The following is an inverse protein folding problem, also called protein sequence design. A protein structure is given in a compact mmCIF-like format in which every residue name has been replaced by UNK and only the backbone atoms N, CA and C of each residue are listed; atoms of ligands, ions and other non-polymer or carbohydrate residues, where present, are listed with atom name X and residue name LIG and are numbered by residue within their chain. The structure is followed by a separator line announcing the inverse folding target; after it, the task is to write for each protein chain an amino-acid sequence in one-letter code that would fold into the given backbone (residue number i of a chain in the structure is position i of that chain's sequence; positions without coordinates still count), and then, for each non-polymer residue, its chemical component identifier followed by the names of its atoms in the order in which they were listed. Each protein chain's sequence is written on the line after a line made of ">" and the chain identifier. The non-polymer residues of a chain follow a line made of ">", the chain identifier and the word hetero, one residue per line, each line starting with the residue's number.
data_IF_388456959645
#
_entry.id   IF_388456959645
#
_cell.length_a   1.000
_cell.length_b   1.000
_cell.length_c   1.000
_cell.angle_alpha   90.00
_cell.angle_beta   90.00
_cell.angle_gamma   90.00
#
_symmetry.space_group_name_H-M   'P 1'
#
loop_
_entity.id
_entity.type
_entity.pdbx_description
1 polymer ?
#
# COMPACT_ATOMS: atom_id res chain seq x y z
N UNK A 1 -21.63 -6.35 10.40
CA UNK A 1 -21.56 -4.99 9.23
C UNK A 1 -21.54 -6.25 8.23
N UNK A 2 -22.19 -5.73 6.91
CA UNK A 2 -21.37 -6.72 5.99
C UNK A 2 -20.19 -5.81 5.03
N UNK A 3 -19.15 -6.37 4.80
CA UNK A 3 -18.24 -5.60 3.95
C UNK A 3 -18.39 -4.97 2.49
N UNK A 4 -18.39 -3.67 2.71
CA UNK A 4 -18.29 -2.51 2.05
C UNK A 4 -18.35 -2.86 0.35
N UNK A 5 -19.15 -2.86 -0.70
CA UNK A 5 -18.93 -3.35 -2.37
C UNK A 5 -17.88 -1.80 -2.40
N UNK A 6 -16.87 -1.52 -3.08
CA UNK A 6 -16.30 -0.95 -3.48
C UNK A 6 -16.60 -0.91 -5.18
N UNK A 7 -16.00 -1.88 -5.81
CA UNK A 7 -15.88 -1.94 -7.57
C UNK A 7 -16.44 -3.17 -7.74
N UNK A 8 -17.40 -2.68 -8.74
CA UNK A 8 -18.07 -3.98 -8.92
C UNK A 8 -18.20 -3.67 -11.22
N UNK A 9 -16.94 -4.83 -11.44
CA UNK A 9 -16.66 -5.13 -13.45
C UNK A 9 -16.87 -5.94 -13.48
N UNK A 10 -17.69 -6.66 -14.50
CA UNK A 10 -18.27 -8.13 -14.84
C UNK A 10 -18.12 -9.03 -14.10
N UNK A 11 -17.32 -9.83 -14.02
CA UNK A 11 -17.22 -10.78 -12.70
C UNK A 11 -16.59 -10.63 -11.70
N UNK A 12 -15.73 -9.67 -11.52
CA UNK A 12 -14.76 -8.68 -10.14
C UNK A 12 -15.26 -7.87 -9.84
N UNK A 13 -15.40 -7.87 -8.16
CA UNK A 13 -15.72 -7.65 -7.51
C UNK A 13 -14.61 -7.35 -6.42
N UNK A 14 -14.17 -6.24 -5.82
CA UNK A 14 -13.93 -5.29 -5.12
C UNK A 14 -14.23 -4.69 -3.37
N UNK A 15 -13.78 -5.58 -2.37
CA UNK A 15 -14.75 -5.35 -1.45
C UNK A 15 -13.88 -4.56 -0.27
N UNK A 16 -14.11 -3.74 0.57
CA UNK A 16 -13.36 -3.01 1.29
C UNK A 16 -13.55 -3.67 2.69
N UNK A 17 -12.62 -4.42 4.01
CA UNK A 17 -13.37 -5.05 4.93
C UNK A 17 -13.10 -4.46 6.16
N UNK A 18 -12.36 -3.14 5.97
CA UNK A 18 -11.85 -2.67 7.27
C UNK A 18 -13.66 -1.82 8.19
N UNK A 19 -13.55 -2.96 9.81
CA UNK A 19 -14.64 -1.93 10.53
C UNK A 19 -16.07 -3.23 9.73
N UNK A 20 -16.03 -3.79 8.83
CA UNK A 20 -17.19 -4.37 8.30
C UNK A 20 -17.45 -5.84 9.36
N UNK A 21 -16.69 -6.10 10.40
CA UNK A 21 -17.22 -7.45 11.09
C UNK A 21 -17.44 -8.88 10.28
N UNK A 22 -17.19 -8.86 8.61
CA UNK A 22 -17.26 -9.89 7.78
C UNK A 22 -15.70 -10.92 8.21
N UNK A 23 -16.30 -11.65 8.99
CA UNK A 23 -14.76 -12.53 9.62
C UNK A 23 -14.39 -13.51 8.37
N UNK A 24 -15.68 -13.90 7.76
CA UNK A 24 -15.09 -15.02 6.48
C UNK A 24 -14.94 -14.47 5.47
N UNK A 25 -14.75 -12.92 5.26
CA UNK A 25 -13.71 -12.72 4.20
C UNK A 25 -12.73 -11.61 4.30
N UNK A 26 -12.65 -11.59 5.87
CA UNK A 26 -11.51 -11.13 6.26
C UNK A 26 -10.43 -12.34 6.76
N UNK A 27 -11.03 -13.57 6.89
CA UNK A 27 -10.37 -14.58 6.63
C UNK A 27 -9.55 -15.23 5.71
N UNK A 28 -10.63 -15.21 4.67
CA UNK A 28 -10.15 -15.17 2.88
C UNK A 28 -8.97 -14.26 2.61
N UNK A 29 -9.07 -13.27 3.22
CA UNK A 29 -7.97 -12.05 2.37
C UNK A 29 -6.65 -12.50 3.30
N UNK A 30 -6.73 -12.65 4.58
CA UNK A 30 -5.83 -13.51 5.34
C UNK A 30 -4.93 -14.38 4.64
N UNK A 31 -5.54 -15.52 4.71
CA UNK A 31 -5.23 -16.73 3.81
C UNK A 31 -4.64 -16.65 2.70
N UNK A 32 -5.44 -15.88 1.84
CA UNK A 32 -4.63 -15.10 0.82
C UNK A 32 -3.13 -14.64 0.82
N UNK A 33 -2.89 -13.59 1.78
CA UNK A 33 -2.19 -12.88 2.18
C UNK A 33 -0.65 -14.06 2.61
N UNK A 34 -1.16 -14.70 3.68
CA UNK A 34 -0.53 -15.91 4.53
C UNK A 34 0.54 -16.87 3.38
N UNK A 35 -0.50 -16.93 2.07
CA UNK A 35 -0.25 -17.68 1.34
C UNK A 35 1.02 -17.35 0.52
N UNK A 36 0.81 -16.25 -0.47
CA UNK A 36 1.05 -15.62 -1.20
C UNK A 36 2.33 -14.43 -0.98
N UNK A 37 2.53 -15.07 0.54
CA UNK A 37 3.22 -13.87 1.32
C UNK A 37 4.28 -14.19 2.45
N UNK A 38 4.44 -15.75 2.11
CA UNK A 38 5.04 -16.65 3.51
C UNK A 38 6.24 -16.15 4.08
N UNK A 39 7.47 -15.18 3.47
CA UNK A 39 8.20 -14.60 4.68
C UNK A 39 7.50 -13.37 5.53
N UNK A 40 6.15 -12.93 4.88
CA UNK A 40 5.58 -12.04 5.85
C UNK A 40 4.28 -12.45 6.22
N UNK A 41 3.85 -13.64 6.87
CA UNK A 41 3.20 -14.44 7.64
C UNK A 41 3.16 -14.13 8.87
N UNK A 42 3.73 -13.36 9.76
CA UNK A 42 4.32 -12.69 10.78
C UNK A 42 3.02 -11.58 11.09
N UNK A 43 3.01 -10.90 10.40
CA UNK A 43 1.89 -9.43 9.93
C UNK A 43 0.72 -9.86 10.18
N UNK A 44 0.06 -11.53 9.76
CA UNK A 44 -0.97 -11.82 10.01
C UNK A 44 -2.23 -11.38 10.98
N UNK A 45 -1.42 -11.80 12.33
CA UNK A 45 -2.01 -11.02 13.62
C UNK A 45 -2.08 -10.16 13.88
N UNK A 46 -1.43 -9.39 13.53
CA UNK A 46 -1.56 -7.18 13.44
C UNK A 46 -2.78 -7.09 12.54
N UNK A 47 -2.49 -7.56 10.99
CA UNK A 47 -3.36 -7.23 9.94
C UNK A 47 -5.46 -7.96 10.43
N UNK A 48 -5.42 -8.60 10.87
CA UNK A 48 -6.41 -9.19 11.44
C UNK A 48 -7.06 -8.07 12.15
N UNK A 49 -6.55 -8.21 13.67
CA UNK A 49 -6.40 -6.62 14.71
C UNK A 49 -7.02 -5.09 13.79
N UNK A 50 -5.99 -4.70 13.01
CA UNK A 50 -6.28 -3.93 11.85
C UNK A 50 -8.05 -3.96 11.57
N UNK A 51 -8.08 -4.79 10.79
CA UNK A 51 -9.72 -5.11 10.22
C UNK A 51 -10.60 -4.84 11.05
N UNK A 52 -10.39 -4.99 12.40
CA UNK A 52 -11.55 -4.40 13.10
C UNK A 52 -11.94 -3.32 13.63
N UNK A 53 -10.80 -2.13 13.36
CA UNK A 53 -11.42 -0.83 13.26
C UNK A 53 -11.60 0.01 12.29
N UNK A 54 -12.28 0.93 12.34
CA UNK A 54 -12.64 1.54 10.88
C UNK A 54 -11.34 2.01 10.11
N UNK A 55 -11.74 2.43 8.56
CA UNK A 55 -10.80 2.99 7.81
C UNK A 55 -9.78 4.20 8.73
N UNK A 56 -10.71 5.29 9.56
CA UNK A 56 -10.15 6.58 10.03
C UNK A 56 -9.58 5.92 11.33
N UNK A 57 -9.85 4.87 12.24
CA UNK A 57 -8.76 4.69 13.43
C UNK A 57 -7.55 5.08 13.76
N UNK A 58 -6.72 5.13 12.70
CA UNK A 58 -5.35 6.19 12.76
C UNK A 58 -5.91 7.96 12.65
N UNK A 59 -5.41 8.33 13.27
CA UNK A 59 -5.90 9.81 12.86
C UNK A 59 -4.63 10.44 11.46
N UNK A 60 -5.09 11.32 10.51
CA UNK A 60 -4.50 11.43 9.08
C UNK A 60 -4.40 10.46 8.65
N UNK A 61 -4.98 9.11 8.93
CA UNK A 61 -4.90 8.25 8.02
C UNK A 61 -6.26 7.70 7.26
N UNK A 62 -6.54 6.78 5.90
CA UNK A 62 -7.65 6.50 5.74
C UNK A 62 -7.31 4.86 5.04
N UNK A 63 -7.28 4.03 5.81
CA UNK A 63 -6.58 2.72 5.78
C UNK A 63 -7.70 1.86 4.95
N UNK A 64 -7.56 0.98 3.82
CA UNK A 64 -8.26 0.00 3.56
C UNK A 64 -7.89 -1.60 3.18
N UNK A 65 -8.28 -2.42 3.40
CA UNK A 65 -8.22 -3.57 3.19
C UNK A 65 -9.22 -4.47 2.50
N UNK A 66 -8.41 -4.48 1.23
CA UNK A 66 -9.87 -4.91 -0.08
C UNK A 66 -9.47 -6.64 -0.26
N UNK A 67 -10.26 -7.50 -0.30
CA UNK A 67 -10.57 -8.72 -1.14
C UNK A 67 -11.19 -8.72 -2.36
N UNK A 68 -10.08 -9.03 -3.22
CA UNK A 68 -10.58 -9.31 -4.65
C UNK A 68 -11.33 -10.73 -4.98
N UNK A 69 -12.60 -10.53 -5.39
CA UNK A 69 -13.25 -11.58 -5.70
C UNK A 69 -13.52 -12.10 -7.34
N UNK A 70 -13.22 -13.44 -7.95
CA UNK A 70 -13.75 -13.07 -9.01
C UNK A 70 -14.40 -14.01 -9.33
N UNK A 71 -15.86 -14.13 -9.78
CA UNK A 71 -16.98 -14.71 -9.29
C UNK A 71 -17.66 -15.63 -8.07
N UNK A 72 -17.32 -15.01 -7.26
CA UNK A 72 -17.45 -14.82 -5.69
C UNK A 72 -15.91 -15.46 -5.13
N UNK A 73 -15.37 -15.67 -6.09
CA UNK A 73 -14.21 -16.96 -5.01
C UNK A 73 -13.03 -15.88 -4.75
N UNK A 74 -12.15 -15.77 -3.95
CA UNK A 74 -11.21 -15.04 -3.09
C UNK A 74 -10.04 -14.93 -4.26
N UNK A 75 -9.85 -14.24 -4.91
CA UNK A 75 -8.78 -14.00 -6.15
C UNK A 75 -7.26 -13.11 -6.09
N UNK A 76 -7.79 -12.20 -5.05
CA UNK A 76 -6.59 -11.52 -4.26
C UNK A 76 -6.24 -9.98 -3.34
N UNK A 77 -5.76 -9.96 -3.22
CA UNK A 77 -6.07 -8.69 -1.89
C UNK A 77 -5.13 -7.40 -2.13
N UNK A 78 -5.61 -6.03 -1.65
CA UNK A 78 -4.82 -5.19 -1.38
C UNK A 78 -4.78 -4.28 -0.46
N UNK A 79 -3.38 -3.96 0.43
CA UNK A 79 -3.92 -3.42 1.65
C UNK A 79 -2.94 -1.84 1.34
N UNK A 80 -3.92 -0.35 1.43
CA UNK A 80 -3.12 0.66 1.27
C UNK A 80 -3.94 1.44 2.31
N UNK A 81 -3.30 2.74 2.32
CA UNK A 81 -4.03 3.65 2.98
C UNK A 81 -3.82 5.37 2.06
N UNK A 82 -4.71 6.37 2.23
CA UNK A 82 -4.50 7.86 2.40
C UNK A 82 -3.82 8.35 3.63
N UNK A 83 -2.41 8.98 3.30
CA UNK A 83 -2.03 10.07 4.05
C UNK A 83 -2.33 11.24 4.13
N UNK A 84 -3.03 11.93 5.03
CA UNK A 84 -3.89 12.98 4.65
C UNK A 84 -2.26 14.69 4.49
N UNK A 85 -1.49 14.33 5.74
CA UNK A 85 -0.70 15.25 5.77
C UNK A 85 0.54 15.16 4.49
N UNK A 86 0.44 14.53 4.05
CA UNK A 86 1.59 14.37 2.14
C UNK A 86 0.19 14.34 1.52
N UNK A 87 -0.72 14.44 1.31
CA UNK A 87 -1.73 14.32 -0.38
C UNK A 87 -0.92 13.55 -0.49
N UNK A 88 -0.74 11.89 -0.19
CA UNK A 88 -0.47 10.66 -0.92
C UNK A 88 -0.92 9.46 -0.47
N UNK A 89 -1.37 8.42 -1.47
CA UNK A 89 -1.58 7.01 -1.12
C UNK A 89 -0.61 6.18 -0.96
N UNK A 90 -0.46 5.36 0.11
CA UNK A 90 0.69 4.50 0.16
C UNK A 90 -0.11 2.87 0.13
N UNK A 91 0.97 2.28 -0.88
CA UNK A 91 0.49 0.72 -1.19
C UNK A 91 1.33 -0.41 -0.22
N UNK A 92 0.53 -1.21 0.68
CA UNK A 92 1.49 -2.10 1.50
C UNK A 92 1.81 -3.03 0.59
N UNK A 93 0.36 -3.79 0.14
CA UNK A 93 0.48 -5.26 -0.07
C UNK A 93 -0.80 -5.34 -1.62
N UNK A 94 -0.37 -6.03 -2.67
CA UNK A 94 -1.09 -6.32 -3.51
C UNK A 94 -0.54 -8.05 -4.44
N UNK A 95 -1.44 -8.89 -4.25
CA UNK A 95 -1.07 -10.19 -4.68
C UNK A 95 -2.21 -10.80 -5.61
N UNK A 96 -2.04 -10.97 -6.52
CA UNK A 96 -3.13 -12.15 -6.85
C UNK A 96 -2.61 -13.39 -7.73
N UNK A 97 -3.86 -13.91 -7.01
CA UNK A 97 -3.57 -15.55 -6.39
C UNK A 97 -3.05 -16.29 -8.09
N UNK A 98 -2.59 -16.97 -8.48
CA UNK A 98 -1.77 -17.64 -10.10
C UNK A 98 -2.64 -17.78 -10.54
N UNK A 99 -3.52 -18.83 -10.61
CA UNK A 99 -5.16 -19.09 -11.02
C UNK A 99 -5.75 -18.15 -11.62
N UNK A 100 -5.77 -16.86 -10.82
CA UNK A 100 -6.38 -15.75 -11.42
C UNK A 100 -5.60 -14.52 -12.22
N UNK A 101 -4.46 -14.65 -12.10
CA UNK A 101 -3.82 -13.26 -12.84
C UNK A 101 -3.47 -13.16 -14.44
N UNK A 102 -4.26 -14.82 -15.10
CA UNK A 102 -4.22 -13.59 -16.26
C UNK A 102 -5.96 -13.37 -16.79
N UNK A 103 -6.90 -13.21 -15.66
CA UNK A 103 -7.94 -12.12 -15.37
C UNK A 103 -8.06 -10.96 -16.02
N UNK A 104 -9.04 -10.33 -16.37
CA UNK A 104 -8.62 -9.26 -17.06
C UNK A 104 -10.24 -8.26 -16.66
N UNK A 105 -10.23 -6.93 -15.88
CA UNK A 105 -11.01 -6.05 -15.50
C UNK A 105 -11.52 -4.83 -16.81
N UNK A 106 -12.26 -3.89 -16.94
CA UNK A 106 -11.83 -2.80 -17.90
C UNK A 106 -10.58 -3.09 -18.60
N UNK A 107 -10.54 -3.83 -19.62
CA UNK A 107 -9.25 -3.97 -20.75
C UNK A 107 -8.08 -4.33 -19.78
N UNK A 108 -7.91 -4.12 -18.50
CA UNK A 108 -6.55 -4.41 -17.81
C UNK A 108 -6.22 -5.66 -16.95
N UNK A 109 -4.99 -6.16 -17.30
CA UNK A 109 -4.86 -7.70 -16.34
C UNK A 109 -4.86 -7.18 -14.91
N UNK A 110 -5.96 -8.32 -14.47
CA UNK A 110 -6.34 -7.63 -12.84
C UNK A 110 -5.64 -7.06 -11.58
N UNK A 111 -4.38 -7.55 -11.59
CA UNK A 111 -3.42 -6.75 -10.94
C UNK A 111 -3.38 -5.20 -11.03
N UNK A 112 -3.25 -4.94 -12.66
CA UNK A 112 -3.31 -3.56 -13.05
C UNK A 112 -4.93 -2.79 -12.70
N UNK A 113 -5.44 -3.42 -12.85
CA UNK A 113 -7.01 -2.58 -12.47
C UNK A 113 -6.70 -2.43 -11.07
N UNK A 114 -6.90 -3.55 -9.96
CA UNK A 114 -6.86 -3.28 -8.81
C UNK A 114 -5.90 -1.75 -8.23
N UNK A 115 -4.83 -1.74 -9.33
CA UNK A 115 -4.11 -0.45 -8.78
C UNK A 115 -4.41 0.23 -9.19
N UNK A 116 -5.22 0.81 -10.60
CA UNK A 116 -5.88 1.92 -10.79
C UNK A 116 -6.86 2.27 -10.18
N UNK A 117 -7.91 1.17 -9.32
CA UNK A 117 -8.82 1.56 -8.54
C UNK A 117 -8.39 1.63 -7.23
N UNK A 118 -7.48 1.43 -6.61
CA UNK A 118 -6.70 1.88 -5.91
C UNK A 118 -6.70 3.55 -5.67
N UNK A 119 -5.61 3.67 -6.88
CA UNK A 119 -5.23 5.16 -6.97
C UNK A 119 -6.84 6.64 -7.39
N UNK A 120 -7.92 5.43 -7.63
CA UNK A 120 -9.14 5.73 -7.97
C UNK A 120 -9.72 6.00 -6.50
N UNK A 121 -9.82 5.21 -5.49
CA UNK A 121 -9.86 5.25 -4.01
C UNK A 121 -9.62 6.74 -3.68
N UNK A 122 -8.20 6.77 -3.36
CA UNK A 122 -7.27 7.28 -2.72
C UNK A 122 -7.46 8.82 -3.12
N UNK A 123 -8.07 9.33 -4.55
CA UNK A 123 -8.69 10.53 -4.91
C UNK A 123 -10.03 10.58 -4.39
N UNK A 124 -11.08 9.61 -4.36
CA UNK A 124 -12.09 9.53 -3.51
C UNK A 124 -12.24 10.15 -1.78
N UNK A 125 -11.27 9.75 -1.53
CA UNK A 125 -11.15 9.34 -0.03
C UNK A 125 -10.47 10.84 0.86
N UNK A 126 -9.60 11.65 -0.37
CA UNK A 126 -9.45 12.67 -0.52
C UNK A 126 -10.46 14.22 -0.76
N UNK A 127 -11.60 13.96 -1.83
CA UNK A 127 -12.65 14.41 -2.11
C UNK A 127 -14.02 14.40 -0.84
N UNK A 128 -13.87 13.49 -0.58
CA UNK A 128 -15.01 13.11 0.52
C UNK A 128 -14.54 14.04 1.90
N UNK A 129 -13.04 14.50 1.97
CA UNK A 129 -12.70 15.14 3.53
C UNK A 129 -12.42 16.54 2.89
N UNK A 130 -12.90 16.95 1.63
CA UNK A 130 -12.43 18.27 1.51
C UNK A 130 -11.02 18.53 1.53
N UNK A 131 -10.04 17.46 0.97
CA UNK A 131 -8.66 17.65 1.35
C UNK A 131 -8.33 18.15 -0.29
N UNK A 132 -7.07 18.63 -0.62
CA UNK A 132 -6.25 18.72 -1.48
C UNK A 132 -5.88 17.31 -2.24
N UNK A 133 -6.50 17.66 -3.86
CA UNK A 133 -6.26 16.55 -4.41
C UNK A 133 -4.70 15.88 -4.25
N UNK A 134 -4.68 14.73 -4.25
CA UNK A 134 -3.94 13.84 -3.92
C UNK A 134 -2.63 13.88 -5.14
N UNK A 135 -1.48 13.89 -4.64
CA UNK A 135 0.00 14.25 -5.61
C UNK A 135 -0.53 12.62 -6.28
N UNK A 136 -0.25 11.58 -5.95
CA UNK A 136 -0.87 10.07 -6.31
C UNK A 136 -0.18 9.06 -5.30
N UNK A 137 0.19 7.74 -6.05
CA UNK A 137 0.06 6.65 -4.84
C UNK A 137 1.74 6.41 -4.88
N UNK A 138 2.14 5.70 -3.82
CA UNK A 138 3.54 5.42 -3.85
C UNK A 138 3.55 3.74 -3.20
N UNK A 139 4.27 3.41 -3.91
CA UNK A 139 4.17 1.26 -4.27
C UNK A 139 6.25 1.40 -3.52
N UNK A 140 5.91 0.20 -2.58
CA UNK A 140 7.28 -0.50 -2.64
C UNK A 140 7.68 -1.97 -3.57
N UNK A 141 7.87 -1.88 -3.90
CA UNK A 141 8.70 -2.72 -5.15
C UNK A 141 9.95 -3.52 -4.78
N UNK A 142 9.65 -4.92 -4.59
CA UNK A 142 10.87 -6.02 -4.20
C UNK A 142 11.99 -6.06 -5.74
N UNK A 143 11.41 -6.91 -6.82
CA UNK A 143 12.15 -7.23 -7.80
C UNK A 143 12.17 -6.54 -8.96
N UNK A 144 12.89 -5.77 -9.70
CA UNK A 144 13.37 -5.36 -10.78
C UNK A 144 12.44 -5.22 -11.80
N UNK A 145 12.23 -6.58 -12.42
CA UNK A 145 11.16 -6.93 -13.29
C UNK A 145 10.02 -6.81 -12.92
N UNK A 146 9.65 -6.30 -11.53
CA UNK A 146 8.12 -6.24 -11.28
C UNK A 146 8.27 -4.51 -11.29
N UNK A 147 8.96 -3.98 -10.79
CA UNK A 147 8.96 -2.46 -11.28
C UNK A 147 9.22 -2.19 -12.31
N UNK A 148 9.37 -3.18 -13.98
CA UNK A 148 9.72 -2.80 -14.66
C UNK A 148 8.17 -3.22 -15.69
N UNK A 149 7.53 -3.95 -15.16
CA UNK A 149 6.32 -4.33 -15.70
C UNK A 149 5.08 -3.19 -15.23
N UNK A 150 5.34 -2.81 -13.73
CA UNK A 150 4.97 -1.99 -13.46
C UNK A 150 4.97 -0.27 -14.03
N UNK A 151 6.21 0.01 -14.45
CA UNK A 151 6.73 0.83 -15.43
C UNK A 151 5.72 1.31 -16.42
N UNK A 152 5.57 -0.05 -17.31
CA UNK A 152 4.62 -0.42 -18.77
C UNK A 152 3.56 -0.02 -18.31
N UNK A 153 2.90 0.10 -17.29
CA UNK A 153 1.75 0.28 -16.45
C UNK A 153 1.53 1.61 -16.00
N UNK A 154 2.68 2.41 -16.05
CA UNK A 154 2.63 3.89 -15.66
C UNK A 154 3.14 4.16 -14.55
N UNK A 155 3.41 3.12 -13.90
CA UNK A 155 4.65 3.75 -12.49
C UNK A 155 5.67 4.09 -12.85
N UNK A 156 5.76 5.58 -12.01
CA UNK A 156 7.29 5.79 -12.44
C UNK A 156 8.26 5.64 -10.98
N UNK A 157 9.42 5.11 -11.50
CA UNK A 157 10.35 4.39 -10.87
C UNK A 157 11.15 5.75 -9.90
N UNK A 158 11.01 6.07 -8.85
CA UNK A 158 11.78 7.17 -7.80
C UNK A 158 13.32 7.38 -8.00
N UNK A 159 14.13 7.90 -7.96
CA UNK A 159 15.25 8.21 -7.77
C UNK A 159 15.87 8.26 -6.56
N UNK A 160 15.42 7.30 -5.70
CA UNK A 160 16.35 7.27 -4.19
C UNK A 160 16.76 5.51 -4.00
N UNK A 161 17.56 5.72 -3.58
CA UNK A 161 18.38 4.41 -2.60
C UNK A 161 16.97 4.00 -1.69
N UNK A 162 15.94 3.18 -1.58
CA UNK A 162 14.95 2.98 -0.67
C UNK A 162 15.28 1.34 -0.12
N UNK A 163 14.60 1.40 1.37
CA UNK A 163 14.89 0.15 1.66
C UNK A 163 13.80 0.06 2.76
N UNK A 164 12.82 -0.86 2.90
CA UNK A 164 11.72 -1.83 3.62
C UNK A 164 12.28 -1.92 4.95
N UNK A 165 11.62 -1.17 6.13
CA UNK A 165 11.72 -2.04 7.58
C UNK A 165 10.82 -3.35 7.65
N UNK A 166 11.67 -3.78 7.73
CA UNK A 166 11.13 -5.47 8.42
C UNK A 166 11.39 -5.85 9.59
N UNK A 167 10.37 -5.34 10.56
CA UNK A 167 9.63 -5.57 11.56
C UNK A 167 9.82 -7.35 12.27
N UNK A 168 10.44 -7.40 13.34
CA UNK A 168 10.50 -8.88 14.42
C UNK A 168 8.98 -9.15 14.28
N UNK A 169 8.66 -10.76 14.13
CA UNK A 169 7.02 -10.64 14.88
C UNK A 169 7.27 -10.04 16.39
N UNK A 170 5.48 -10.06 16.25
CA UNK A 170 5.83 -8.98 17.41
C UNK A 170 5.20 -10.21 18.76
N UNK A 171 6.22 -9.72 19.90
CA UNK A 171 6.35 -10.20 21.72
C UNK A 171 5.47 -9.53 22.42
N UNK A 172 4.62 -10.38 23.46
CA UNK A 172 4.06 -9.80 24.29
C UNK A 172 5.42 -9.35 25.47
N UNK A 173 4.86 -7.85 25.80
CA UNK A 173 6.05 -6.97 26.34
C UNK A 173 7.33 -6.20 26.06
N UNK A 174 7.72 -6.33 24.65
CA UNK A 174 8.55 -5.90 24.15
C UNK A 174 8.23 -4.15 23.77
N UNK A 175 9.42 -3.79 24.44
CA UNK A 175 9.27 -2.35 24.03
C UNK A 175 9.73 -1.98 22.54
N UNK A 176 8.94 -0.23 21.95
CA UNK A 176 8.93 -0.57 20.63
C UNK A 176 10.67 0.00 20.52
N UNK A 177 11.50 0.75 21.46
CA UNK A 177 12.76 0.62 21.48
C UNK A 177 13.49 -0.48 20.71
N UNK A 178 13.18 -1.61 21.45
CA UNK A 178 13.62 -2.97 21.44
C UNK A 178 13.21 -3.24 19.98
N UNK A 179 12.03 -3.35 19.83
CA UNK A 179 11.50 -3.78 18.08
C UNK A 179 11.73 -3.24 17.27
N UNK A 180 12.77 -2.07 17.13
CA UNK A 180 13.43 -0.74 16.33
C UNK A 180 14.67 -1.20 16.07
N UNK A 181 15.11 -1.76 17.04
CA UNK A 181 16.70 -2.63 16.94
C UNK A 181 16.82 -3.71 16.88
N UNK A 182 15.66 -4.40 16.97
CA UNK A 182 15.32 -6.07 15.86
C UNK A 182 15.54 -5.19 14.37
N UNK A 183 14.65 -4.45 13.62
CA UNK A 183 14.20 -4.01 12.63
C UNK A 183 15.35 -4.09 11.74
N UNK A 184 14.69 -5.32 10.85
CA UNK A 184 16.04 -5.36 9.46
C UNK A 184 15.51 -4.45 8.18
N UNK A 185 16.78 -4.12 7.62
CA UNK A 185 16.40 -3.20 6.46
C UNK A 185 16.16 -4.29 5.32
N UNK A 186 15.46 -4.13 4.13
CA UNK A 186 15.95 -5.01 2.96
C UNK A 186 15.62 -4.07 1.31
N UNK A 187 16.23 -3.94 0.81
CA UNK A 187 16.39 -3.09 -0.31
C UNK A 187 15.22 -3.21 -1.34
N UNK A 188 14.72 -1.76 -2.07
CA UNK A 188 13.26 -2.15 -2.36
C UNK A 188 13.63 -0.72 -3.39
N UNK A 189 12.28 -1.00 -4.69
CA UNK A 189 12.39 0.22 -5.17
C UNK A 189 11.38 0.92 -4.79
N UNK A 190 10.70 2.06 -5.35
CA UNK A 190 9.97 3.26 -4.73
C UNK A 190 9.02 3.36 -6.32
N UNK A 191 8.04 2.82 -6.17
CA UNK A 191 7.65 3.23 -7.38
C UNK A 191 6.27 4.20 -6.88
N UNK A 192 5.76 5.82 -8.16
CA UNK A 192 4.88 6.23 -8.06
C UNK A 192 4.39 5.97 -9.16
N UNK A 193 2.51 5.88 -8.63
CA UNK A 193 2.08 6.23 -9.60
C UNK A 193 1.03 7.42 -9.86
N UNK A 194 1.23 8.14 -10.30
CA UNK A 194 0.54 10.08 -10.40
C UNK A 194 -0.83 9.52 -10.66
N UNK A 195 -1.59 10.72 -9.55
CA UNK A 195 -2.80 11.39 -9.94
C UNK A 195 -3.28 11.86 -11.59
N UNK A 196 -3.67 11.40 -12.49
CA UNK A 196 -3.96 12.18 -13.81
C UNK A 196 -4.24 13.11 -13.82
N UNK A 197 -5.23 13.97 -12.79
CA UNK A 197 -5.75 15.08 -12.36
C UNK A 197 -4.74 16.10 -11.83
N UNK A 198 -3.37 15.91 -11.49
CA UNK A 198 -2.42 16.61 -11.09
C UNK A 198 -1.27 16.74 -11.86
N UNK A 199 -1.11 17.49 -12.85
CA UNK A 199 0.07 17.83 -13.57
C UNK A 199 1.47 18.05 -12.97
N UNK A 200 1.58 17.15 -12.32
CA UNK A 200 3.09 17.25 -11.93
C UNK A 200 4.50 17.35 -13.13
N UNK A 201 5.09 18.84 -13.26
CA UNK A 201 5.74 19.36 -13.96
C UNK A 201 7.39 18.68 -13.91
N UNK A 202 7.71 18.45 -12.40
CA UNK A 202 8.76 18.51 -11.84
C UNK A 202 9.16 17.41 -10.52
N UNK A 203 9.31 16.55 -10.66
CA UNK A 203 9.86 15.76 -9.10
C UNK A 203 11.15 16.64 -7.99
N UNK A 204 10.28 17.47 -7.34
CA UNK A 204 11.00 17.79 -6.76
C UNK A 204 11.98 17.04 -5.44
N UNK A 205 13.12 16.91 -5.27
CA UNK A 205 13.85 16.34 -3.92
C UNK A 205 12.63 16.10 -2.87
N UNK A 206 12.15 17.61 -2.18
CA UNK A 206 11.43 17.42 -1.54
C UNK A 206 9.71 16.55 -1.45
N UNK A 207 9.37 16.62 -2.75
CA UNK A 207 8.12 15.59 -3.00
C UNK A 207 8.95 14.27 -2.76
N UNK A 208 9.48 13.92 -2.81
CA UNK A 208 10.45 12.62 -2.99
C UNK A 208 10.67 11.94 -1.54
N UNK A 209 11.07 13.16 -1.21
CA UNK A 209 11.42 12.62 0.75
C UNK A 209 10.36 12.45 1.26
N UNK A 210 9.30 12.96 1.04
CA UNK A 210 7.63 13.37 1.44
C UNK A 210 7.50 11.68 1.19
N UNK A 211 7.51 11.36 0.32
CA UNK A 211 6.91 9.93 -0.29
C UNK A 211 7.68 8.89 0.82
N UNK A 212 8.92 9.18 1.04
CA UNK A 212 9.70 8.05 1.36
C UNK A 212 9.34 8.10 2.92
N UNK A 213 9.11 9.26 3.60
CA UNK A 213 8.74 9.92 4.70
C UNK A 213 7.55 9.07 5.01
N UNK A 214 6.48 9.39 4.49
CA UNK A 214 5.08 8.86 4.32
C UNK A 214 5.20 7.00 4.54
N UNK A 215 6.11 6.22 4.25
CA UNK A 215 6.66 5.34 4.61
C UNK A 215 7.08 5.33 5.74
N UNK A 216 8.52 5.52 5.70
CA UNK A 216 9.51 5.06 6.70
C UNK A 216 8.77 5.88 8.66
N UNK A 217 8.30 7.42 8.23
CA UNK A 217 8.39 7.67 9.29
C UNK A 217 6.39 7.41 9.68
N UNK A 218 5.20 8.09 8.60
CA UNK A 218 4.10 7.48 9.29
C UNK A 218 3.59 6.19 9.25
N UNK A 219 4.16 5.21 8.13
CA UNK A 219 3.58 4.18 8.05
C UNK A 219 4.10 3.19 9.15
N UNK A 220 5.87 3.02 9.06
CA UNK A 220 6.21 2.62 10.06
C UNK A 220 6.88 2.94 11.29
N UNK A 221 6.72 4.24 11.39
CA UNK A 221 6.88 4.78 12.50
C UNK A 221 7.97 4.59 12.90
N UNK A 222 9.22 4.67 12.46
CA UNK A 222 10.81 5.07 12.76
C UNK A 222 10.82 6.97 12.72
N UNK A 223 11.41 7.07 14.20
CA UNK A 223 12.11 8.26 14.38
C UNK A 223 12.71 9.25 13.48
N UNK A 224 12.02 9.93 12.59
CA UNK A 224 12.80 11.21 11.35
C UNK A 224 14.68 11.81 11.87
N UNK A 225 14.85 11.31 12.59
CA UNK A 225 16.30 11.20 13.02
C UNK A 225 17.00 10.18 12.72
N UNK A 226 16.13 8.81 12.91
CA UNK A 226 16.69 7.65 12.55
C UNK A 226 17.67 7.24 11.29
N UNK A 227 18.75 6.79 11.31
CA UNK A 227 20.01 6.94 10.46
C UNK A 227 19.34 6.91 9.16
N UNK A 228 18.48 5.71 8.99
CA UNK A 228 18.22 4.73 7.89
C UNK A 228 17.12 5.93 6.93
N UNK A 229 16.00 7.06 7.55
CA UNK A 229 15.73 7.91 7.13
C UNK A 229 16.69 8.97 6.42
N UNK A 230 17.68 9.70 6.82
CA UNK A 230 18.25 10.17 6.62
C UNK A 230 19.33 9.69 5.67
N UNK A 231 19.82 8.70 5.66
CA UNK A 231 20.42 8.13 4.50
C UNK A 231 19.78 8.02 2.87
N UNK A 232 18.20 7.59 3.48
CA UNK A 232 16.85 7.39 2.15
C UNK A 232 16.74 8.65 1.14
N UNK A 233 16.81 9.66 2.75
CA UNK A 233 16.71 11.26 1.99
C UNK A 233 17.90 11.82 1.24
N UNK A 234 18.90 11.40 1.84
CA UNK A 234 20.45 11.96 1.28
C UNK A 234 20.68 11.14 -0.11
N UNK A 235 20.29 9.75 -0.50
CA UNK A 235 20.56 9.54 -1.77
C UNK A 235 19.56 9.79 -2.79
N UNK A 236 18.60 10.78 -2.48
CA UNK A 236 17.41 11.60 -3.96
C UNK A 236 18.33 12.13 -4.57
N UNK A 237 18.11 11.47 -5.83
CA UNK A 237 19.09 11.99 -7.09
C UNK A 237 17.61 12.83 -7.97
N UNK A 238 17.81 14.03 -7.75
CA UNK A 238 16.62 14.58 -8.77
C UNK A 238 17.80 15.85 -9.97
N UNK A 239 17.60 15.00 -11.13
CA UNK A 239 18.35 16.06 -11.67
C UNK A 239 18.11 17.63 -12.03
N UNK A 240 18.89 18.13 -11.44
CA UNK A 240 18.70 19.58 -12.26
C UNK A 240 18.00 20.49 -12.98
#
# INVERSE_FOLDING_TARGET
>A
MTARLVVKEGNVTIRDLTGSGDVGRIESMLGLYENLFPQYQHYVPRMRRRAQFESEHRPGHVVHYWLVEVDGQPAGLRTFRYVRDRHCGLAHALAISPSFRHVQAAGKRLAVFVIYECLAQIIRDAVERDDPPPLGMVNEVEPERLMDYYTHNGLIQLPLKYVEPIFPPEVEGRSRQEELTATRFSPMRMGFLPNPQVKIKKYTREMIADFAMAFLADHYGLPQNHPIILEVVQSINTEE
#
